data_IF_405081728768
#
_entry.id   IF_405081728768
#
_cell.length_a   1.000
_cell.length_b   1.000
_cell.length_c   1.000
_cell.angle_alpha   90.00
_cell.angle_beta   90.00
_cell.angle_gamma   90.00
#
_symmetry.space_group_name_H-M   'P 1'
#
loop_
_entity.id
_entity.type
_entity.pdbx_description
1 polymer ?
#
# COMPACT_ATOMS: atom_id res chain seq x y z
N UNK A 1 17.67 -25.70 32.80
CA UNK A 1 18.34 -24.82 31.77
C UNK A 1 18.23 -23.25 31.43
N UNK A 2 19.13 -22.81 30.84
CA UNK A 2 19.09 -21.47 30.92
C UNK A 2 18.08 -21.03 30.03
N UNK A 3 17.57 -19.89 30.27
CA UNK A 3 16.62 -19.49 29.58
C UNK A 3 17.03 -18.69 28.02
N UNK A 4 16.60 -18.69 26.93
CA UNK A 4 17.20 -18.17 25.61
C UNK A 4 17.11 -17.01 25.42
N UNK A 5 17.45 -16.09 24.94
CA UNK A 5 16.59 -14.52 25.01
C UNK A 5 15.38 -14.73 23.81
N UNK A 6 15.22 -15.71 23.10
CA UNK A 6 14.43 -16.20 21.97
C UNK A 6 13.05 -16.35 22.72
N UNK A 7 13.46 -17.07 24.28
CA UNK A 7 12.03 -17.43 24.88
C UNK A 7 11.89 -15.96 25.56
N UNK A 8 12.77 -15.42 26.11
CA UNK A 8 12.69 -14.40 26.90
C UNK A 8 11.55 -12.96 26.41
N UNK A 9 12.00 -13.10 25.04
CA UNK A 9 11.51 -11.94 23.96
C UNK A 9 9.72 -11.55 24.76
N UNK A 10 9.33 -12.73 24.04
CA UNK A 10 7.68 -12.53 24.34
C UNK A 10 7.11 -12.18 25.49
N UNK A 11 7.82 -12.77 26.69
CA UNK A 11 7.44 -12.68 28.13
C UNK A 11 8.34 -11.11 28.66
N UNK A 12 9.09 -10.49 28.15
CA UNK A 12 9.49 -9.18 28.08
C UNK A 12 8.63 -8.57 27.60
N UNK A 13 8.39 -8.53 26.45
CA UNK A 13 7.38 -7.91 25.19
C UNK A 13 5.57 -8.10 26.23
N UNK A 14 5.47 -8.73 27.09
CA UNK A 14 4.33 -8.77 27.55
C UNK A 14 4.46 -7.66 29.45
N UNK A 15 5.60 -7.91 29.94
CA UNK A 15 6.18 -7.15 30.51
C UNK A 15 5.60 -5.82 30.41
N UNK A 16 6.20 -5.22 29.37
CA UNK A 16 6.44 -3.93 28.81
C UNK A 16 4.87 -3.14 28.45
N UNK A 17 4.24 -4.35 28.03
CA UNK A 17 3.01 -3.89 27.45
C UNK A 17 1.72 -3.80 28.45
N UNK A 18 2.14 -4.58 29.71
CA UNK A 18 1.34 -4.44 30.99
C UNK A 18 2.02 -3.28 31.88
N UNK A 19 3.04 -2.58 31.88
CA UNK A 19 3.19 -1.28 32.27
C UNK A 19 2.92 0.07 31.85
N UNK A 20 2.60 0.00 30.48
CA UNK A 20 2.05 1.27 29.94
C UNK A 20 0.71 1.39 30.98
N UNK A 21 0.64 3.28 31.19
CA UNK A 21 -0.52 4.37 31.49
C UNK A 21 -1.38 4.30 29.98
N UNK A 22 -1.07 4.28 28.89
CA UNK A 22 -1.51 4.61 27.85
C UNK A 22 -2.56 3.28 26.88
N UNK A 23 -3.68 3.04 26.88
CA UNK A 23 -4.83 2.28 26.12
C UNK A 23 -4.32 2.71 24.17
N UNK A 24 -3.35 1.54 23.89
CA UNK A 24 -3.09 1.78 22.61
C UNK A 24 -4.23 1.80 21.36
N UNK A 25 -5.24 0.96 21.94
CA UNK A 25 -6.34 1.23 21.15
C UNK A 25 -7.16 2.53 20.97
N UNK A 26 -7.47 2.84 22.33
CA UNK A 26 -7.55 4.82 22.27
C UNK A 26 -6.20 5.19 21.27
N UNK A 27 -5.37 5.27 22.03
CA UNK A 27 -4.37 5.93 20.76
C UNK A 27 -4.18 5.74 19.53
N UNK A 28 -4.29 4.35 18.68
CA UNK A 28 -4.61 4.09 17.43
C UNK A 28 -5.57 4.31 17.21
N UNK A 29 -7.25 4.67 17.57
CA UNK A 29 -7.76 4.90 16.92
C UNK A 29 -7.86 6.65 16.89
N UNK A 30 -7.35 7.34 17.93
CA UNK A 30 -7.00 9.40 17.55
C UNK A 30 -5.69 9.05 16.59
N UNK A 31 -4.81 8.42 15.95
CA UNK A 31 -3.85 8.49 15.26
C UNK A 31 -4.48 8.14 14.06
N UNK A 32 -5.30 7.65 13.56
CA UNK A 32 -6.57 6.77 12.63
C UNK A 32 -7.74 7.43 12.18
N UNK A 33 -7.80 8.71 12.39
CA UNK A 33 -8.85 9.36 11.78
C UNK A 33 -10.41 8.84 12.85
N UNK A 34 -10.16 8.54 14.10
CA UNK A 34 -11.22 7.27 14.92
C UNK A 34 -11.13 6.22 14.45
N UNK A 35 -12.19 5.60 14.90
CA UNK A 35 -12.65 3.73 15.18
C UNK A 35 -13.26 3.32 13.69
N UNK A 36 -14.07 4.24 12.86
CA UNK A 36 -14.59 3.65 11.67
C UNK A 36 -13.17 3.54 10.76
N UNK A 37 -12.49 5.02 10.93
CA UNK A 37 -11.50 4.80 9.58
C UNK A 37 -10.49 3.89 10.03
N UNK A 38 -10.47 3.72 11.10
CA UNK A 38 -9.04 2.60 11.08
C UNK A 38 -9.91 0.92 11.64
N UNK A 39 -11.24 0.85 11.45
CA UNK A 39 -11.23 -0.74 10.97
C UNK A 39 -11.42 -0.57 9.47
N UNK A 40 -12.01 0.30 9.20
CA UNK A 40 -11.94 0.39 7.45
C UNK A 40 -10.48 0.11 6.75
N UNK A 41 -9.52 0.50 7.60
CA UNK A 41 -8.30 1.16 7.37
C UNK A 41 -7.21 -0.75 7.66
N UNK A 42 -8.01 -1.50 8.65
CA UNK A 42 -7.95 -2.95 9.14
C UNK A 42 -8.03 -3.67 8.35
N UNK A 43 -9.44 -3.78 7.79
CA UNK A 43 -10.05 -4.76 6.95
C UNK A 43 -9.22 -4.67 5.57
N UNK A 44 -8.65 -3.53 4.75
CA UNK A 44 -8.11 -3.46 3.82
C UNK A 44 -6.94 -3.76 3.64
N UNK A 45 -6.52 -3.59 4.82
CA UNK A 45 -4.91 -4.44 5.14
C UNK A 45 -5.06 -5.88 4.98
N UNK A 46 -6.27 -6.45 5.39
CA UNK A 46 -6.37 -7.52 5.49
C UNK A 46 -6.51 -8.62 4.78
N UNK A 47 -7.28 -7.84 3.95
CA UNK A 47 -7.18 -7.51 2.25
C UNK A 47 -6.23 -8.52 1.76
N UNK A 48 -4.65 -7.52 1.88
CA UNK A 48 -3.68 -7.52 0.86
C UNK A 48 -2.95 -8.61 1.92
N UNK A 49 -3.12 -8.85 2.97
CA UNK A 49 -2.22 -10.12 3.83
C UNK A 49 -3.07 -11.24 3.31
N UNK A 50 -4.23 -11.34 2.62
CA UNK A 50 -4.84 -12.72 2.08
C UNK A 50 -4.28 -12.80 0.91
N UNK A 51 -4.03 -11.77 0.22
CA UNK A 51 -4.14 -12.27 -1.13
C UNK A 51 -2.51 -13.04 -1.75
N UNK A 52 -2.79 -13.82 -2.46
CA UNK A 52 -1.10 -14.86 -2.53
C UNK A 52 -0.16 -14.51 -3.32
N UNK A 53 -0.37 -13.40 -3.76
CA UNK A 53 0.94 -12.63 -4.29
C UNK A 53 1.06 -11.18 -3.76
N UNK A 54 0.29 -10.11 -3.69
CA UNK A 54 0.38 -8.99 -2.51
C UNK A 54 0.43 -9.37 -1.29
N UNK A 55 0.73 -10.52 -0.66
CA UNK A 55 1.00 -10.56 0.48
C UNK A 55 2.54 -11.01 0.62
N UNK A 56 3.04 -10.86 -0.41
CA UNK A 56 4.65 -11.14 -0.32
C UNK A 56 5.27 -10.29 0.15
N UNK A 57 6.43 -10.87 0.73
CA UNK A 57 7.62 -9.78 1.41
C UNK A 57 8.97 -10.65 1.39
N UNK A 58 9.01 -11.15 0.45
CA UNK A 58 10.32 -11.92 0.19
C UNK A 58 11.48 -10.81 -0.52
N UNK A 59 11.27 -9.72 -0.82
CA UNK A 59 11.78 -8.59 -1.51
C UNK A 59 13.38 -8.64 -1.52
N UNK A 60 13.66 -8.86 0.33
CA UNK A 60 15.35 -9.06 0.61
C UNK A 60 16.14 -10.14 -0.02
N UNK A 61 15.35 -10.85 -0.80
CA UNK A 61 16.17 -12.35 -0.78
C UNK A 61 16.43 -11.81 -2.75
N UNK A 62 16.13 -11.52 -3.33
CA UNK A 62 15.76 -11.22 -4.42
C UNK A 62 16.72 -10.01 -4.90
N UNK A 63 17.29 -10.38 -6.18
CA UNK A 63 18.14 -9.33 -6.76
C UNK A 63 17.42 -8.61 -7.77
N UNK A 64 17.98 -7.16 -8.01
CA UNK A 64 17.50 -6.30 -8.90
C UNK A 64 16.43 -6.69 -9.91
N UNK A 65 16.92 -7.66 -10.85
CA UNK A 65 15.93 -8.58 -12.30
C UNK A 65 14.76 -8.64 -11.37
N UNK A 66 14.96 -10.02 -10.58
CA UNK A 66 14.12 -10.62 -9.61
C UNK A 66 13.33 -10.04 -8.96
N UNK A 67 13.73 -8.50 -8.29
CA UNK A 67 12.51 -7.58 -7.78
C UNK A 67 11.90 -6.94 -8.18
N UNK A 68 12.59 -6.64 -9.89
CA UNK A 68 11.87 -5.75 -10.52
C UNK A 68 10.39 -6.79 -11.46
N UNK A 69 11.60 -7.94 -11.92
CA UNK A 69 10.31 -8.57 -12.46
C UNK A 69 8.96 -9.15 -11.46
N UNK A 70 9.50 -9.46 -10.14
CA UNK A 70 8.14 -9.80 -8.91
C UNK A 70 7.55 -7.90 -8.91
N UNK A 71 7.83 -7.51 -8.83
CA UNK A 71 7.14 -6.22 -8.81
C UNK A 71 6.18 -5.63 -9.91
N UNK A 72 6.52 -5.97 -10.93
CA UNK A 72 5.85 -6.20 -12.52
C UNK A 72 4.39 -7.16 -12.01
N UNK A 73 4.93 -8.15 -11.55
CA UNK A 73 3.14 -9.44 -11.35
C UNK A 73 2.76 -8.52 -10.21
N UNK A 74 3.39 -7.97 -9.17
CA UNK A 74 2.33 -7.48 -8.24
C UNK A 74 1.62 -6.12 -8.50
N UNK A 75 2.02 -5.73 -9.50
CA UNK A 75 1.68 -4.14 -10.34
C UNK A 75 -0.14 -4.94 -11.25
N UNK A 76 0.38 -6.32 -11.46
CA UNK A 76 -0.52 -6.75 -12.65
C UNK A 76 -1.78 -7.33 -11.61
N UNK A 77 -1.43 -7.86 -10.37
CA UNK A 77 -2.02 -8.24 -9.41
C UNK A 77 -2.91 -7.55 -8.81
N UNK A 78 -2.03 -5.76 -8.61
CA UNK A 78 -2.98 -5.00 -7.72
C UNK A 78 -3.49 -3.90 -8.17
N UNK A 79 -3.09 -4.05 -9.69
CA UNK A 79 -4.57 -3.28 -10.58
C UNK A 79 -5.84 -4.15 -10.50
N UNK A 80 -5.82 -5.49 -11.14
CA UNK A 80 -6.54 -6.60 -11.08
C UNK A 80 -7.96 -6.88 -9.87
N UNK A 81 -6.85 -6.54 -8.95
CA UNK A 81 -7.75 -6.51 -7.28
C UNK A 81 -8.41 -5.19 -6.97
N UNK A 82 -7.77 -4.14 -7.71
CA UNK A 82 -8.53 -2.74 -7.02
C UNK A 82 -10.24 -2.77 -8.08
N UNK A 83 -9.88 -3.71 -9.33
CA UNK A 83 -10.65 -3.74 -10.03
C UNK A 83 -12.19 -4.75 -9.59
N UNK A 84 -11.26 -5.72 -9.34
CA UNK A 84 -12.28 -7.04 -9.19
C UNK A 84 -12.90 -6.75 -7.68
N UNK A 85 -12.40 -5.87 -6.79
CA UNK A 85 -13.05 -5.49 -5.74
C UNK A 85 -14.04 -3.94 -5.36
N UNK A 86 -14.22 -2.98 -6.77
CA UNK A 86 -14.25 -1.80 -7.06
C UNK A 86 -14.09 -0.92 -5.96
N UNK A 87 -12.84 -1.29 -5.79
CA UNK A 87 -12.31 -0.03 -4.78
C UNK A 87 -11.49 1.39 -5.80
N UNK A 88 -12.41 2.54 -5.70
CA UNK A 88 -12.59 3.81 -6.51
C UNK A 88 -11.86 5.06 -5.58
N UNK A 89 -12.18 4.26 -4.26
CA UNK A 89 -11.67 5.10 -3.60
C UNK A 89 -10.18 5.59 -2.99
N UNK A 90 -9.36 6.84 -3.96
CA UNK A 90 -7.90 6.93 -3.89
C UNK A 90 -7.69 6.81 -2.30
N UNK A 91 -7.82 7.32 -1.03
CA UNK A 91 -7.20 7.08 -0.13
C UNK A 91 -7.45 5.15 0.80
N UNK A 92 -8.40 4.72 -0.02
CA UNK A 92 -8.44 3.63 0.22
C UNK A 92 -7.40 2.80 -0.94
N UNK A 93 -7.08 2.95 -1.73
CA UNK A 93 -6.13 2.47 -2.71
C UNK A 93 -4.59 3.08 -2.35
N UNK A 94 -4.33 4.61 -1.73
CA UNK A 94 -3.13 4.38 -0.68
C UNK A 94 -3.04 3.74 0.41
N UNK A 95 -4.22 3.13 1.14
CA UNK A 95 -3.65 2.22 2.13
C UNK A 95 -3.42 0.88 1.97
N UNK A 96 -4.28 0.31 0.80
CA UNK A 96 -3.87 -1.02 0.33
C UNK A 96 -2.56 -0.89 -0.46
N UNK A 97 -2.00 0.23 -1.18
CA UNK A 97 -0.58 0.35 -1.28
C UNK A 97 0.45 0.03 -0.59
N UNK A 98 0.08 1.24 0.31
CA UNK A 98 1.23 1.55 1.70
C UNK A 98 1.03 -0.46 1.94
N UNK A 99 -0.17 -1.27 2.09
CA UNK A 99 0.18 -2.66 2.45
C UNK A 99 0.74 -3.24 1.52
N UNK A 100 1.24 -3.22 0.58
CA UNK A 100 2.12 -4.31 -0.57
C UNK A 100 3.57 -4.47 -0.14
N UNK A 101 4.14 -3.42 1.43
CA UNK A 101 5.31 -3.74 1.73
C UNK A 101 6.56 -2.88 0.83
N UNK A 102 6.25 -2.12 -0.03
CA UNK A 102 7.61 -2.31 -1.04
C UNK A 102 6.91 -0.98 -2.25
N UNK A 103 7.57 -0.17 -2.22
CA UNK A 103 7.45 0.61 -3.39
C UNK A 103 7.41 -0.36 -4.76
N UNK A 104 6.46 -0.21 -6.08
CA UNK A 104 6.43 -1.09 -7.06
C UNK A 104 6.49 0.39 -8.49
N UNK A 105 6.77 -0.08 -9.34
CA UNK A 105 7.04 0.61 -10.60
C UNK A 105 5.39 1.46 -11.34
N UNK A 106 4.66 1.28 -10.51
CA UNK A 106 3.22 2.16 -10.56
C UNK A 106 2.83 3.18 -9.53
N UNK A 107 4.05 3.63 -8.86
CA UNK A 107 4.01 5.05 -7.49
C UNK A 107 3.70 6.26 -8.57
N UNK A 108 4.78 6.55 -9.81
CA UNK A 108 4.53 7.94 -10.48
C UNK A 108 3.31 8.04 -11.01
N UNK A 109 2.89 6.81 -11.55
CA UNK A 109 1.49 6.51 -12.61
C UNK A 109 0.37 7.33 -11.98
N UNK A 110 0.46 6.60 -10.39
CA UNK A 110 -0.68 6.52 -9.33
C UNK A 110 -0.67 8.26 -8.80
N UNK A 111 0.34 8.70 -8.08
CA UNK A 111 0.75 9.64 -7.60
C UNK A 111 0.96 10.98 -8.14
N UNK A 112 1.42 10.85 -9.62
CA UNK A 112 1.75 11.96 -10.23
C UNK A 112 0.97 12.37 -11.45
N UNK A 113 1.30 11.18 -12.62
CA UNK A 113 0.59 11.24 -13.61
C UNK A 113 -0.82 11.31 -13.84
N UNK A 114 -1.65 10.47 -13.17
CA UNK A 114 -3.67 10.38 -13.21
C UNK A 114 -3.61 11.62 -12.39
N UNK A 115 -3.21 12.55 -11.20
CA UNK A 115 -3.37 13.39 -10.87
C UNK A 115 -2.96 14.88 -11.34
N UNK A 116 -1.98 14.66 -12.27
CA UNK A 116 -1.93 15.90 -13.32
C UNK A 116 -2.40 16.69 -14.73
N UNK A 117 -3.02 14.82 -14.83
CA UNK A 117 -4.15 14.94 -16.01
C UNK A 117 -5.45 15.32 -15.54
N UNK A 118 -5.56 14.53 -14.01
CA UNK A 118 -7.23 15.56 -13.46
C UNK A 118 -6.79 17.07 -13.20
N UNK A 119 -5.95 17.30 -12.73
CA UNK A 119 -6.32 19.36 -12.16
C UNK A 119 -5.33 19.59 -13.43
N UNK A 120 -4.54 19.60 -14.12
CA UNK A 120 -4.05 20.59 -14.78
C UNK A 120 -4.23 20.15 -16.55
N UNK A 121 -5.08 19.32 -17.01
CA UNK A 121 -5.80 18.99 -18.03
C UNK A 121 -6.82 19.96 -18.50
N UNK A 122 -6.85 19.97 -19.64
CA UNK A 122 -8.02 20.45 -20.40
C UNK A 122 -8.84 19.78 -20.71
N UNK A 123 -11.01 19.77 -20.46
CA UNK A 123 -11.94 19.17 -20.38
C UNK A 123 -11.36 18.06 -21.53
N UNK A 124 -11.09 18.58 -22.98
CA UNK A 124 -10.77 17.65 -23.96
C UNK A 124 -9.11 16.57 -23.68
N UNK A 125 -8.30 17.20 -22.99
CA UNK A 125 -7.61 16.38 -22.66
C UNK A 125 -7.64 15.39 -21.57
N UNK A 126 -8.81 15.78 -20.73
CA UNK A 126 -8.93 14.96 -19.65
C UNK A 126 -10.09 13.76 -20.19
N UNK A 127 -11.43 13.79 -20.87
CA UNK A 127 -11.96 13.47 -21.40
C UNK A 127 -11.11 12.34 -22.46
N UNK A 128 -9.89 12.45 -23.14
CA UNK A 128 -9.05 11.45 -24.28
C UNK A 128 -8.46 10.62 -22.91
N UNK A 129 -7.75 10.88 -21.86
CA UNK A 129 -6.47 10.53 -21.42
C UNK A 129 -6.88 10.06 -20.14
N UNK A 130 -7.90 10.60 -19.08
CA UNK A 130 -8.02 10.23 -17.84
C UNK A 130 -8.50 9.03 -17.76
N UNK A 131 -9.66 8.66 -18.67
CA UNK A 131 -10.16 7.12 -18.68
C UNK A 131 -8.95 5.89 -19.12
N UNK A 132 -8.50 6.44 -19.24
CA UNK A 132 -7.13 5.33 -20.28
C UNK A 132 -6.39 5.19 -19.05
N UNK A 133 -5.91 5.96 -18.43
CA UNK A 133 -4.89 5.95 -17.42
C UNK A 133 -5.38 5.46 -16.11
N UNK A 134 -6.70 5.76 -15.64
CA UNK A 134 -7.47 5.05 -14.14
C UNK A 134 -7.77 3.45 -14.34
N UNK A 135 -7.77 3.07 -15.94
CA UNK A 135 -8.38 2.04 -16.21
C UNK A 135 -7.21 0.84 -16.64
N UNK A 136 -5.66 1.81 -15.94
CA UNK A 136 -4.36 0.96 -16.93
C UNK A 136 -4.59 0.95 -18.10
N UNK A 137 -5.33 1.06 -19.00
CA UNK A 137 -4.80 1.07 -20.24
C UNK A 137 -3.50 1.65 -21.47
N UNK A 138 -3.15 2.83 -20.44
CA UNK A 138 -1.80 3.52 -20.42
C UNK A 138 -1.04 3.57 -19.31
N UNK A 139 0.14 3.28 -19.25
CA UNK A 139 1.28 3.38 -17.66
C UNK A 139 1.90 4.78 -18.31
N UNK A 140 2.19 5.99 -17.04
CA UNK A 140 2.67 7.55 -17.42
C UNK A 140 3.94 7.47 -16.19
N UNK A 141 4.21 8.62 -16.90
CA UNK A 141 5.22 9.21 -15.54
C UNK A 141 5.22 10.38 -15.17
N UNK A 142 6.12 11.40 -14.48
CA UNK A 142 6.00 12.68 -14.66
C UNK A 142 7.64 12.86 -14.04
N UNK A 143 8.28 13.07 -16.01
CA UNK A 143 9.45 13.29 -15.79
C UNK A 143 9.75 15.14 -15.43
N UNK A 144 10.52 15.54 -14.17
CA UNK A 144 10.59 16.53 -14.69
C UNK A 144 11.96 16.40 -13.87
N UNK A 145 12.63 15.74 -13.06
CA UNK A 145 14.36 15.83 -13.02
C UNK A 145 15.15 15.64 -13.94
N UNK A 146 15.89 16.21 -13.86
CA UNK A 146 17.18 16.29 -15.12
C UNK A 146 18.14 16.19 -14.27
N UNK A 147 19.65 15.56 -15.60
CA UNK A 147 20.94 15.81 -14.45
C UNK A 147 21.75 16.61 -13.99
#
# INVERSE_FOLDING_TARGET
MVAELKDLAPLMLKKERANGDIDPKVLTNMLRDGIAANDRRKHLVEMIERHPVLSDRDMMFRNHTERYTFGLKKVAHFVRFLKDQEIEDRHEQEILYAALGEPLGIDVHNGMFIPTLENQGTDEQRAKWLPLAKSYKILGAYAQTEL
#
